data_IF_300031477768
#
_entry.id   IF_300031477768
#
_cell.length_a   1.000
_cell.length_b   1.000
_cell.length_c   1.000
_cell.angle_alpha   90.00
_cell.angle_beta   90.00
_cell.angle_gamma   90.00
#
_symmetry.space_group_name_H-M   'P 1'
#
loop_
_entity.id
_entity.type
_entity.pdbx_description
1 polymer ?
#
# COMPACT_ATOMS: atom_id res chain seq x y z
N UNK A 1 1.97 22.16 33.07
CA UNK A 1 1.26 21.07 34.48
C UNK A 1 1.64 19.69 33.75
N UNK A 2 2.20 19.03 35.10
CA UNK A 2 2.73 18.26 34.90
C UNK A 2 1.60 16.88 35.21
N UNK A 3 1.15 15.89 34.63
CA UNK A 3 0.76 14.75 34.87
C UNK A 3 1.90 13.33 34.85
N UNK A 4 1.42 12.74 35.75
CA UNK A 4 2.65 11.76 36.05
C UNK A 4 1.84 10.44 35.65
N UNK A 5 2.92 9.28 34.87
CA UNK A 5 3.01 8.33 35.27
C UNK A 5 2.69 7.12 35.92
N UNK A 6 1.42 6.27 36.03
CA UNK A 6 1.22 5.44 37.06
C UNK A 6 2.03 3.82 36.38
N UNK A 7 3.34 3.63 37.04
CA UNK A 7 3.80 1.98 36.22
C UNK A 7 3.17 1.46 37.07
N UNK A 8 2.67 0.24 36.61
CA UNK A 8 1.92 -1.24 37.49
C UNK A 8 2.70 -2.23 37.08
N UNK A 9 3.45 -2.67 38.59
CA UNK A 9 4.38 -3.88 38.13
C UNK A 9 3.06 -5.17 38.59
N UNK A 10 3.30 -6.28 37.83
CA UNK A 10 2.59 -7.21 37.80
C UNK A 10 4.05 -8.42 38.45
N UNK A 11 3.51 -8.95 39.41
CA UNK A 11 4.68 -9.96 40.40
C UNK A 11 4.61 -11.03 39.75
N UNK A 12 5.84 -11.69 39.03
CA UNK A 12 5.62 -13.31 39.19
C UNK A 12 5.04 -14.27 40.11
N UNK A 13 4.04 -15.25 40.06
CA UNK A 13 4.73 -16.51 41.07
C UNK A 13 4.66 -17.92 40.21
N UNK A 14 5.67 -18.15 40.53
CA UNK A 14 6.01 -19.65 39.73
C UNK A 14 5.39 -21.05 40.97
N UNK A 15 4.67 -21.85 40.19
CA UNK A 15 4.77 -23.05 40.49
C UNK A 15 5.34 -24.29 39.84
N UNK A 16 6.09 -24.79 40.39
CA UNK A 16 6.72 -26.09 40.14
C UNK A 16 5.79 -27.46 40.67
N UNK A 17 5.43 -28.16 40.01
CA UNK A 17 4.98 -29.80 40.66
C UNK A 17 5.36 -30.14 39.40
N UNK A 18 6.44 -31.40 39.83
CA UNK A 18 6.59 -32.75 39.21
C UNK A 18 5.90 -33.65 39.32
N UNK A 19 5.71 -34.96 38.70
CA UNK A 19 5.44 -36.01 39.14
C UNK A 19 5.68 -36.76 37.77
N UNK A 20 6.83 -37.73 37.74
CA UNK A 20 7.58 -38.51 37.34
C UNK A 20 6.36 -40.07 37.42
N UNK A 21 5.90 -40.71 35.99
CA UNK A 21 5.81 -41.89 36.22
C UNK A 21 5.83 -42.87 34.58
N UNK A 22 7.12 -43.36 34.82
CA UNK A 22 7.58 -44.47 33.36
C UNK A 22 6.56 -45.56 33.18
N UNK A 23 6.30 -45.53 31.88
CA UNK A 23 5.48 -46.82 31.52
C UNK A 23 6.08 -47.40 30.19
N UNK A 24 7.00 -48.35 30.38
CA UNK A 24 7.07 -49.63 28.90
C UNK A 24 6.16 -49.70 28.66
N UNK A 25 6.33 -49.60 27.39
CA UNK A 25 5.88 -50.50 26.02
C UNK A 25 6.32 -51.02 25.06
N UNK A 26 6.08 -52.43 24.83
CA UNK A 26 7.15 -53.08 23.90
C UNK A 26 7.27 -52.60 22.65
N UNK A 27 8.54 -52.74 21.72
CA UNK A 27 8.97 -52.86 20.82
C UNK A 27 8.14 -54.09 19.74
N UNK A 28 7.35 -52.92 18.56
CA UNK A 28 7.15 -54.77 17.40
C UNK A 28 8.24 -54.86 16.41
N UNK A 29 8.24 -56.15 16.02
CA UNK A 29 9.00 -56.27 14.93
C UNK A 29 8.87 -55.97 13.72
N UNK A 30 10.33 -55.84 12.62
CA UNK A 30 10.84 -55.47 12.24
C UNK A 30 9.96 -56.74 10.52
N UNK A 31 9.23 -55.77 9.98
CA UNK A 31 8.90 -56.20 8.58
C UNK A 31 9.82 -55.85 7.57
N UNK A 32 10.54 -56.54 6.62
CA UNK A 32 11.53 -56.17 5.47
C UNK A 32 10.27 -55.44 3.94
N UNK A 33 10.80 -54.51 4.17
CA UNK A 33 10.70 -53.09 3.51
C UNK A 33 10.68 -53.53 1.68
N UNK A 34 9.85 -53.79 0.64
CA UNK A 34 9.42 -54.44 -0.56
C UNK A 34 10.08 -53.12 -1.50
N UNK A 35 10.89 -53.00 -2.06
CA UNK A 35 11.30 -51.90 -3.12
C UNK A 35 10.26 -51.25 -4.07
N UNK A 36 10.36 -50.25 -3.21
CA UNK A 36 8.93 -49.20 -4.25
C UNK A 36 9.73 -48.72 -5.48
N UNK A 37 9.12 -49.24 -6.53
CA UNK A 37 9.45 -48.77 -8.02
C UNK A 37 9.08 -47.36 -8.23
N UNK A 38 9.85 -46.66 -8.71
CA UNK A 38 10.08 -44.97 -8.58
C UNK A 38 8.98 -44.86 -9.91
N UNK A 39 8.03 -44.24 -9.78
CA UNK A 39 7.06 -43.87 -10.91
C UNK A 39 7.73 -42.61 -11.66
N UNK A 40 7.26 -42.46 -12.45
CA UNK A 40 7.69 -40.81 -13.04
C UNK A 40 7.32 -40.04 -12.57
N UNK A 41 7.18 -39.07 -12.08
CA UNK A 41 6.53 -37.61 -11.48
C UNK A 41 6.27 -37.31 -13.20
N UNK A 42 4.80 -37.50 -13.42
CA UNK A 42 4.18 -36.59 -14.54
C UNK A 42 3.73 -35.20 -14.05
N UNK A 43 4.62 -34.23 -14.39
CA UNK A 43 4.62 -32.71 -14.02
C UNK A 43 2.78 -32.70 -14.99
N UNK A 44 2.26 -32.22 -13.66
CA UNK A 44 0.66 -32.17 -14.73
C UNK A 44 0.65 -30.14 -15.12
N UNK A 45 -0.13 -30.19 -16.55
CA UNK A 45 0.07 -29.05 -16.52
C UNK A 45 -0.13 -27.99 -16.12
N UNK A 46 0.48 -26.72 -15.89
CA UNK A 46 -0.16 -25.59 -14.77
C UNK A 46 -1.08 -24.90 -15.83
N UNK A 47 -2.39 -25.14 -15.16
CA UNK A 47 -3.63 -24.49 -15.65
C UNK A 47 -3.22 -23.24 -16.08
N UNK A 48 -3.17 -22.34 -16.91
CA UNK A 48 -3.16 -21.04 -17.09
C UNK A 48 -3.58 -20.12 -16.79
N UNK A 49 -3.22 -19.53 -15.59
CA UNK A 49 -4.08 -18.51 -15.10
C UNK A 49 -4.37 -17.68 -15.81
N UNK A 50 -5.85 -17.29 -16.21
CA UNK A 50 -6.17 -16.19 -16.76
C UNK A 50 -5.02 -14.95 -16.86
N UNK A 51 -4.83 -14.58 -18.17
CA UNK A 51 -3.43 -13.46 -18.17
C UNK A 51 -4.36 -12.36 -17.87
N UNK A 52 -4.01 -11.38 -16.51
CA UNK A 52 -4.60 -10.31 -16.07
C UNK A 52 -3.86 -9.38 -16.97
N UNK A 53 -4.97 -8.32 -18.07
CA UNK A 53 -4.47 -7.58 -18.38
C UNK A 53 -3.88 -6.41 -17.93
N UNK A 54 -3.65 -5.94 -16.61
CA UNK A 54 -2.65 -4.89 -16.36
C UNK A 54 -1.16 -5.04 -15.69
N UNK A 55 -0.78 -4.05 -15.21
CA UNK A 55 0.40 -4.04 -14.75
C UNK A 55 1.40 -4.64 -13.56
N UNK A 56 1.96 -5.87 -13.72
CA UNK A 56 1.98 -6.27 -12.16
C UNK A 56 3.45 -6.10 -12.14
N UNK A 57 3.82 -4.99 -11.18
CA UNK A 57 5.08 -4.72 -10.96
C UNK A 57 5.79 -5.39 -9.95
N UNK A 58 7.05 -5.61 -10.20
CA UNK A 58 8.38 -6.32 -8.99
C UNK A 58 8.90 -5.60 -8.32
N UNK A 59 9.00 -6.25 -7.19
CA UNK A 59 10.51 -5.65 -6.39
C UNK A 59 12.01 -5.03 -6.79
N UNK A 60 12.13 -3.66 -6.59
CA UNK A 60 13.52 -3.49 -7.41
C UNK A 60 13.20 -2.09 -8.13
N UNK A 61 12.38 -1.85 -8.06
CA UNK A 61 12.32 -0.68 -9.04
C UNK A 61 12.47 0.70 -8.74
N UNK A 62 13.21 1.69 -9.32
CA UNK A 62 13.15 2.80 -9.00
C UNK A 62 11.69 3.80 -9.02
N UNK A 63 11.59 4.64 -8.59
CA UNK A 63 10.46 5.63 -8.56
C UNK A 63 10.89 6.80 -8.36
N UNK A 64 9.85 7.82 -8.75
CA UNK A 64 9.51 9.61 -8.54
C UNK A 64 8.62 9.65 -8.23
N UNK A 65 8.09 10.67 -7.30
CA UNK A 65 6.45 11.16 -6.78
C UNK A 65 6.54 12.44 -7.07
N UNK A 66 6.11 12.90 -7.81
CA UNK A 66 5.45 14.20 -7.93
C UNK A 66 3.56 14.90 -8.42
N UNK A 67 3.25 15.35 -7.03
CA UNK A 67 1.86 15.64 -6.91
C UNK A 67 1.37 16.94 -6.51
N UNK A 68 2.49 17.67 -5.82
CA UNK A 68 2.32 18.59 -5.48
C UNK A 68 2.05 20.59 -6.27
N UNK A 69 2.25 20.14 -7.76
CA UNK A 69 2.20 20.58 -8.67
C UNK A 69 2.33 19.95 -9.92
N UNK A 70 1.58 20.55 -11.69
CA UNK A 70 1.32 20.53 -12.75
C UNK A 70 2.45 20.30 -13.42
N UNK A 71 3.66 21.16 -12.63
CA UNK A 71 5.10 21.41 -13.10
C UNK A 71 6.14 20.33 -12.70
N UNK A 72 6.00 19.03 -13.99
CA UNK A 72 6.38 17.54 -13.50
C UNK A 72 7.42 17.84 -14.43
N UNK A 73 8.89 17.11 -13.42
CA UNK A 73 9.88 16.56 -14.27
C UNK A 73 10.36 15.39 -14.66
N UNK A 74 9.81 15.10 -16.11
CA UNK A 74 10.37 14.19 -16.72
C UNK A 74 11.88 14.01 -17.18
N UNK A 75 12.59 14.68 -16.61
CA UNK A 75 14.38 14.47 -16.51
C UNK A 75 14.65 13.43 -15.56
N UNK A 76 13.72 13.18 -14.40
CA UNK A 76 14.77 12.53 -13.40
C UNK A 76 15.19 11.34 -13.40
N UNK A 77 15.54 10.25 -13.62
CA UNK A 77 15.64 8.82 -13.70
C UNK A 77 15.24 8.10 -13.18
N UNK A 78 13.72 7.30 -13.67
CA UNK A 78 13.07 6.18 -12.60
C UNK A 78 11.97 5.61 -13.18
N UNK A 79 12.29 4.36 -12.68
CA UNK A 79 11.66 3.55 -14.06
C UNK A 79 10.08 3.72 -13.87
N UNK A 80 9.25 4.28 -12.56
CA UNK A 80 7.86 4.76 -12.20
C UNK A 80 8.00 5.93 -12.08
N UNK A 81 7.28 6.75 -12.07
CA UNK A 81 6.46 8.10 -11.89
C UNK A 81 4.56 7.89 -11.52
N UNK A 82 4.88 8.45 -10.12
CA UNK A 82 3.34 8.74 -9.61
C UNK A 82 3.40 10.13 -9.59
N UNK A 83 1.90 10.30 -10.20
CA UNK A 83 1.57 11.82 -11.04
C UNK A 83 -0.42 11.85 -10.37
N UNK A 84 -0.15 13.11 -10.50
CA UNK A 84 -1.82 13.92 -10.26
C UNK A 84 -2.54 13.21 -11.51
N UNK A 85 -3.83 12.98 -11.36
CA UNK A 85 -4.80 12.51 -12.51
C UNK A 85 -4.94 13.77 -13.50
N UNK A 86 -4.90 15.17 -12.92
CA UNK A 86 -5.19 15.94 -13.51
C UNK A 86 -3.95 16.41 -14.35
N UNK A 87 -3.13 15.94 -14.66
CA UNK A 87 -1.32 16.22 -15.47
C UNK A 87 -1.99 16.33 -16.67
N UNK A 88 -1.17 17.28 -17.98
CA UNK A 88 -1.39 17.42 -18.88
C UNK A 88 -1.11 15.88 -19.66
N UNK A 89 -2.05 15.46 -20.63
CA UNK A 89 -1.58 14.42 -21.30
C UNK A 89 -0.17 14.43 -22.37
N UNK A 90 0.50 14.95 -22.43
CA UNK A 90 1.67 15.36 -23.12
C UNK A 90 2.71 14.67 -22.08
N UNK A 91 2.60 14.90 -20.61
CA UNK A 91 3.35 14.34 -19.90
C UNK A 91 3.30 12.69 -19.45
N UNK A 92 1.84 12.36 -19.66
CA UNK A 92 2.30 10.90 -19.46
C UNK A 92 2.81 10.13 -20.95
N UNK A 93 2.25 10.93 -21.86
CA UNK A 93 2.89 10.36 -23.21
C UNK A 93 4.34 10.48 -23.18
N UNK A 94 4.63 11.42 -23.01
CA UNK A 94 6.21 11.57 -22.42
C UNK A 94 6.87 10.65 -21.88
N UNK A 95 6.73 10.30 -20.69
CA UNK A 95 6.53 9.00 -19.71
C UNK A 95 7.33 7.66 -20.30
N UNK A 96 5.49 7.64 -21.06
CA UNK A 96 5.89 6.30 -21.91
C UNK A 96 6.73 6.48 -23.00
N UNK A 97 6.81 7.48 -24.18
CA UNK A 97 7.86 7.15 -24.69
C UNK A 97 9.14 6.99 -24.40
N UNK A 98 9.15 7.50 -22.80
CA UNK A 98 10.59 6.86 -22.00
C UNK A 98 10.58 5.96 -21.26
N UNK A 99 10.24 4.85 -21.62
CA UNK A 99 9.58 3.37 -21.43
C UNK A 99 8.96 3.09 -19.89
N UNK A 100 9.05 4.45 -19.24
CA UNK A 100 8.35 4.10 -17.77
C UNK A 100 6.38 4.62 -17.48
N UNK A 101 6.79 3.64 -16.44
CA UNK A 101 5.37 3.04 -15.84
C UNK A 101 4.99 4.62 -15.33
N UNK A 102 3.91 4.59 -15.23
CA UNK A 102 2.75 5.70 -14.73
C UNK A 102 1.91 5.40 -13.87
N UNK A 103 2.06 5.89 -12.88
CA UNK A 103 0.87 5.60 -11.55
C UNK A 103 -0.20 7.32 -11.62
N UNK A 104 -1.23 6.79 -11.20
CA UNK A 104 -1.93 7.86 -11.47
C UNK A 104 -3.05 7.78 -9.76
N UNK A 105 -2.43 9.44 -9.43
CA UNK A 105 -2.63 9.92 -7.89
C UNK A 105 -4.08 10.21 -7.70
N UNK A 106 -4.70 9.70 -7.07
CA UNK A 106 -6.55 10.20 -6.77
C UNK A 106 -6.76 10.10 -4.92
N UNK A 107 -7.16 11.26 -4.46
CA UNK A 107 -7.70 11.01 -3.22
C UNK A 107 -9.01 10.07 -3.50
N UNK A 108 -9.11 9.36 -2.25
CA UNK A 108 -10.20 8.37 -2.53
C UNK A 108 -10.51 8.47 -0.64
N UNK A 109 -10.00 8.79 -0.07
CA UNK A 109 -10.53 9.19 1.26
C UNK A 109 -10.93 10.59 1.86
N UNK A 110 -10.63 11.25 1.14
CA UNK A 110 -10.90 12.51 1.70
C UNK A 110 -11.54 13.47 0.22
N UNK A 111 -12.27 14.41 0.44
CA UNK A 111 -13.17 15.66 -0.57
C UNK A 111 -11.60 16.86 -0.55
N UNK A 112 -11.50 17.07 -1.85
CA UNK A 112 -10.22 18.28 -1.76
C UNK A 112 -10.99 19.53 -2.64
N UNK A 113 -11.07 20.30 -2.26
CA UNK A 113 -11.73 21.90 -2.43
C UNK A 113 -11.47 22.17 -4.01
N UNK A 114 -10.30 22.33 -4.53
CA UNK A 114 -9.80 22.32 -5.82
C UNK A 114 -9.86 21.41 -7.00
N UNK A 115 -10.25 20.22 -6.92
CA UNK A 115 -10.83 19.49 -7.44
C UNK A 115 -12.30 19.80 -8.34
N UNK A 116 -12.12 19.38 -9.88
CA UNK A 116 -12.95 19.98 -10.74
C UNK A 116 -13.92 19.51 -10.71
N UNK A 117 -14.22 17.84 -9.63
CA UNK A 117 -15.34 17.06 -9.47
C UNK A 117 -15.98 17.45 -8.42
N UNK A 118 -15.69 18.77 -7.32
CA UNK A 118 -15.92 18.70 -5.82
C UNK A 118 -17.35 19.18 -5.66
N UNK A 119 -18.07 19.75 -6.69
CA UNK A 119 -19.28 20.12 -6.65
C UNK A 119 -20.08 18.76 -6.66
N UNK A 120 -19.67 17.05 -7.11
CA UNK A 120 -20.33 16.33 -7.85
C UNK A 120 -20.65 15.35 -6.35
N UNK A 121 -20.09 15.62 -4.84
CA UNK A 121 -19.97 14.96 -4.14
C UNK A 121 -21.03 15.46 -3.23
N UNK A 122 -22.01 14.47 -2.94
CA UNK A 122 -22.89 14.96 -1.78
C UNK A 122 -22.90 15.51 -0.46
N UNK A 123 -23.04 16.33 0.46
CA UNK A 123 -22.91 16.97 1.58
C UNK A 123 -22.89 16.22 2.22
N UNK A 124 -23.92 15.01 2.74
CA UNK A 124 -23.76 14.12 3.93
C UNK A 124 -22.86 12.69 3.57
N UNK A 125 -21.89 13.25 2.45
CA UNK A 125 -21.02 12.16 2.91
C UNK A 125 -19.58 12.44 2.90
N UNK A 126 -19.95 13.91 3.48
CA UNK A 126 -18.31 15.37 3.60
C UNK A 126 -18.58 15.51 4.98
N UNK A 127 -17.28 14.64 5.77
CA UNK A 127 -16.72 14.45 7.31
C UNK A 127 -16.48 16.05 7.74
N UNK A 128 -15.52 16.33 8.71
CA UNK A 128 -14.80 16.90 9.70
C UNK A 128 -13.75 16.88 8.25
N UNK A 129 -13.32 19.02 8.71
CA UNK A 129 -12.11 18.94 8.13
C UNK A 129 -10.58 18.07 7.98
N UNK A 130 -10.11 17.93 7.16
CA UNK A 130 -8.37 16.99 7.38
C UNK A 130 -7.71 18.10 8.46
N UNK A 131 -7.22 17.80 9.55
CA UNK A 131 -6.46 18.27 10.21
C UNK A 131 -4.73 18.31 9.66
N UNK A 132 -4.11 19.35 9.38
CA UNK A 132 -2.95 19.38 8.62
C UNK A 132 -3.30 19.44 7.18
N UNK A 133 -4.07 19.62 6.51
CA UNK A 133 -4.96 19.66 5.04
C UNK A 133 -6.12 20.75 4.74
N UNK A 134 -5.27 22.04 4.02
CA UNK A 134 -6.54 22.99 4.66
C UNK A 134 -7.22 22.87 3.21
N UNK A 135 -8.82 22.82 2.93
CA UNK A 135 -9.21 22.64 2.04
C UNK A 135 -9.68 21.18 1.85
N UNK A 136 -9.32 19.95 2.63
CA UNK A 136 -9.92 18.42 2.55
C UNK A 136 -10.52 18.40 3.79
N UNK A 137 -11.83 17.72 3.49
CA UNK A 137 -12.35 17.11 4.48
C UNK A 137 -12.66 15.59 3.96
N UNK A 138 -12.41 14.66 5.04
CA UNK A 138 -12.75 13.34 5.32
C UNK A 138 -14.18 12.99 4.35
N UNK A 139 -14.33 11.84 3.72
CA UNK A 139 -15.11 11.39 3.41
C UNK A 139 -16.40 10.09 3.75
N UNK A 140 -16.88 9.59 3.88
CA UNK A 140 -18.42 8.42 4.84
C UNK A 140 -17.80 7.49 3.71
N UNK A 141 -16.79 6.67 3.86
CA UNK A 141 -16.50 5.45 2.72
C UNK A 141 -17.25 4.43 2.94
N UNK A 142 -17.97 4.44 3.58
CA UNK A 142 -19.51 3.43 4.36
C UNK A 142 -20.49 3.58 2.79
N UNK A 143 -20.70 4.73 2.34
CA UNK A 143 -21.34 5.13 1.14
C UNK A 143 -20.83 5.10 -0.29
N UNK A 144 -20.51 4.06 0.26
CA UNK A 144 -19.98 3.41 -1.50
C UNK A 144 -20.87 3.60 -3.00
N UNK A 145 -22.83 3.66 -2.73
CA UNK A 145 -23.59 4.19 -3.61
C UNK A 145 -23.73 5.63 -3.80
N UNK A 146 -23.24 6.32 -2.75
CA UNK A 146 -22.82 7.90 -3.27
C UNK A 146 -21.30 8.43 -3.70
N UNK A 147 -20.34 7.97 -3.54
CA UNK A 147 -19.22 7.54 -4.13
C UNK A 147 -18.93 7.13 -5.43
N UNK A 148 -19.45 6.26 -5.50
CA UNK A 148 -19.07 5.17 -6.41
C UNK A 148 -18.96 5.90 -8.22
N UNK A 149 -20.34 6.96 -8.00
CA UNK A 149 -20.28 7.44 -9.32
C UNK A 149 -18.80 8.46 -9.78
N UNK A 150 -18.29 9.32 -8.62
CA UNK A 150 -17.20 10.36 -8.78
C UNK A 150 -16.20 8.86 -9.14
N UNK A 151 -15.60 7.79 -7.89
CA UNK A 151 -14.84 7.51 -7.73
C UNK A 151 -14.33 6.49 -8.97
N UNK A 152 -15.70 5.91 -9.79
CA UNK A 152 -15.18 5.41 -11.24
C UNK A 152 -14.95 6.36 -12.15
N UNK A 153 -15.33 7.55 -12.23
CA UNK A 153 -15.61 8.22 -13.27
C UNK A 153 -13.81 8.80 -13.07
N UNK A 154 -13.63 8.75 -11.93
CA UNK A 154 -11.53 9.05 -11.98
C UNK A 154 -10.84 8.08 -12.25
N UNK A 155 -11.29 7.12 -12.02
CA UNK A 155 -10.86 5.37 -12.68
C UNK A 155 -10.64 5.29 -14.17
N UNK A 156 -11.86 5.73 -14.15
CA UNK A 156 -11.94 5.81 -15.91
C UNK A 156 -10.96 6.87 -16.66
N UNK A 157 -11.16 7.96 -16.02
CA UNK A 157 -10.51 9.37 -16.47
C UNK A 157 -8.77 8.82 -16.35
N UNK A 158 -8.67 7.85 -15.73
CA UNK A 158 -6.96 7.26 -15.42
C UNK A 158 -7.00 6.66 -16.34
N UNK A 159 -7.65 5.42 -16.70
CA UNK A 159 -7.82 4.46 -17.72
C UNK A 159 -7.69 5.47 -18.97
N UNK A 160 -7.98 6.07 -19.67
CA UNK A 160 -8.31 6.60 -20.61
C UNK A 160 -7.16 7.65 -21.21
N UNK A 161 -6.67 8.47 -20.11
CA UNK A 161 -5.02 9.04 -19.91
C UNK A 161 -4.20 8.08 -20.41
N UNK A 162 -4.52 7.04 -20.04
CA UNK A 162 -3.32 5.57 -20.15
C UNK A 162 -2.71 5.63 -18.98
N UNK A 163 -2.71 6.05 -17.64
CA UNK A 163 -2.37 5.38 -16.89
C UNK A 163 -2.30 4.13 -16.50
N UNK A 164 -0.87 3.26 -16.20
CA UNK A 164 -0.70 2.09 -15.69
C UNK A 164 -1.45 1.33 -14.38
N UNK A 165 -1.08 2.58 -13.48
CA UNK A 165 -1.78 1.95 -12.30
C UNK A 165 -2.36 3.43 -11.66
N UNK A 166 -3.19 3.42 -10.15
CA UNK A 166 -3.41 3.99 -9.44
C UNK A 166 -2.87 3.79 -7.76
N UNK A 167 -2.56 5.33 -7.73
CA UNK A 167 -2.59 5.43 -6.07
C UNK A 167 -3.95 5.79 -4.96
N UNK A 168 -4.38 5.29 -4.82
CA UNK A 168 -5.52 5.80 -4.04
C UNK A 168 -5.21 6.18 -2.63
N UNK A 169 -4.91 7.15 -2.17
CA UNK A 169 -4.85 8.33 -1.10
C UNK A 169 -6.00 7.99 -0.08
N UNK A 170 -5.38 8.30 0.95
CA UNK A 170 -5.91 8.68 2.23
C UNK A 170 -6.92 6.93 2.53
N UNK A 171 -6.54 6.56 3.01
CA UNK A 171 -6.77 5.31 3.14
C UNK A 171 -6.59 4.47 4.20
N UNK A 172 -6.13 5.49 5.28
CA UNK A 172 -6.33 4.68 6.89
C UNK A 172 -7.10 6.27 7.85
N UNK A 173 -8.61 5.99 7.01
CA UNK A 173 -9.67 6.62 6.94
C UNK A 173 -10.08 6.46 8.43
N UNK A 174 -10.26 5.55 9.04
CA UNK A 174 -11.10 4.73 10.55
C UNK A 174 -10.39 5.26 11.39
N UNK A 175 -9.01 5.03 11.45
CA UNK A 175 -7.88 5.91 12.43
C UNK A 175 -7.88 6.83 12.77
N UNK A 176 -8.73 8.17 11.95
CA UNK A 176 -8.65 9.04 12.36
C UNK A 176 -10.25 9.68 12.99
N UNK A 177 -10.09 11.00 13.23
CA UNK A 177 -11.65 12.00 13.51
C UNK A 177 -12.23 12.28 12.43
N UNK A 178 -13.11 11.77 11.83
CA UNK A 178 -13.21 11.76 10.32
C UNK A 178 -15.21 12.26 10.54
N UNK A 179 -15.06 12.45 11.60
CA UNK A 179 -16.67 12.67 11.81
C UNK A 179 -17.99 11.58 11.88
N UNK A 180 -17.05 10.63 11.19
CA UNK A 180 -18.00 9.38 10.54
C UNK A 180 -17.78 8.25 11.85
N UNK A 181 -18.75 6.84 12.57
CA UNK A 181 -17.91 6.22 13.01
C UNK A 181 -17.56 5.22 12.18
N UNK A 182 -16.52 5.38 11.15
CA UNK A 182 -15.74 4.39 10.90
C UNK A 182 -15.16 3.41 11.23
N UNK A 183 -15.01 2.13 10.87
CA UNK A 183 -14.61 0.80 11.32
C UNK A 183 -13.35 -0.11 10.36
N UNK A 184 -12.86 -0.33 11.03
CA UNK A 184 -11.64 -1.44 10.15
C UNK A 184 -12.03 -2.25 8.90
N UNK A 185 -13.40 -2.98 8.93
CA UNK A 185 -14.33 -3.78 7.86
C UNK A 185 -14.67 -3.01 7.28
N UNK A 186 -15.11 -1.59 7.76
CA UNK A 186 -15.85 -0.35 6.12
C UNK A 186 -14.29 -0.07 5.28
N UNK A 187 -13.26 0.29 5.98
CA UNK A 187 -12.06 0.27 5.31
C UNK A 187 -11.68 -0.63 4.46
N UNK A 188 -11.49 -1.64 4.53
CA UNK A 188 -11.46 -2.87 4.27
C UNK A 188 -12.46 -3.43 3.16
N UNK A 189 -13.95 -3.25 2.97
CA UNK A 189 -14.65 -3.01 2.15
C UNK A 189 -14.59 -2.39 0.84
N UNK A 190 -14.30 -0.93 1.80
CA UNK A 190 -14.15 0.22 0.57
C UNK A 190 -12.81 0.00 -0.49
N UNK A 191 -11.74 -0.71 0.69
CA UNK A 191 -10.67 -1.15 -0.70
C UNK A 191 -10.49 -2.18 -1.49
N UNK A 192 -11.20 -3.07 -1.46
CA UNK A 192 -11.46 -4.51 -1.42
C UNK A 192 -12.42 -3.95 -2.92
N UNK A 193 -13.63 -3.09 -2.86
CA UNK A 193 -14.15 -2.61 -4.08
C UNK A 193 -13.64 -1.69 -4.88
N UNK A 194 -12.73 -0.86 -4.19
CA UNK A 194 -11.56 -0.04 -5.20
C UNK A 194 -10.91 -0.80 -6.10
N UNK A 195 -10.09 -1.86 -5.70
CA UNK A 195 -9.24 -2.81 -6.72
C UNK A 195 -9.82 -3.73 -7.39
N UNK A 196 -11.05 -3.93 -6.90
CA UNK A 196 -11.89 -4.53 -8.24
C UNK A 196 -12.23 -3.75 -9.52
N UNK A 197 -12.43 -2.69 -8.97
CA UNK A 197 -12.76 -1.72 -10.05
C UNK A 197 -11.80 -0.71 -11.02
N UNK A 198 -10.57 -0.94 -10.49
CA UNK A 198 -9.39 -0.35 -11.03
C UNK A 198 -9.08 -2.07 -11.93
N UNK A 199 -9.22 -2.86 -11.66
CA UNK A 199 -8.51 -4.09 -12.23
C UNK A 199 -9.24 -4.27 -13.20
N UNK A 200 -10.75 -4.13 -13.15
CA UNK A 200 -11.52 -4.11 -14.22
C UNK A 200 -11.44 -3.52 -15.39
N UNK A 201 -10.42 -1.92 -14.96
CA UNK A 201 -10.32 -0.94 -15.98
C UNK A 201 -8.97 -1.55 -16.92
N UNK A 202 -7.97 -2.16 -15.76
CA UNK A 202 -6.79 -2.74 -16.59
C UNK A 202 -5.71 -2.12 -16.05
N UNK A 203 -5.86 -1.17 -14.48
CA UNK A 203 -5.16 -0.56 -14.01
C UNK A 203 -5.25 -1.37 -12.58
N UNK A 204 -3.50 -1.46 -12.72
CA UNK A 204 -2.71 -1.91 -11.20
C UNK A 204 -3.32 -1.14 -10.13
N UNK A 205 -3.20 -1.27 -8.82
CA UNK A 205 -3.38 -0.47 -7.51
C UNK A 205 -2.46 -0.94 -6.41
N UNK A 206 -1.99 0.89 -5.91
CA UNK A 206 -1.52 0.49 -5.02
C UNK A 206 -1.95 0.76 -3.79
N UNK A 207 -1.24 -0.13 -2.37
CA UNK A 207 -1.95 0.57 -1.05
C UNK A 207 -1.43 1.39 -0.66
N UNK A 208 -1.82 2.73 0.17
CA UNK A 208 -1.36 3.64 0.58
C UNK A 208 -1.51 3.14 2.03
N UNK A 209 -0.08 2.79 2.99
CA UNK A 209 -0.36 3.25 4.09
C UNK A 209 -0.95 2.32 4.73
N UNK A 210 -1.85 2.18 5.88
CA UNK A 210 -3.05 0.89 6.37
C UNK A 210 -2.16 -0.11 6.48
N UNK A 211 -0.90 0.08 6.87
CA UNK A 211 -0.14 -1.71 7.34
C UNK A 211 -0.64 -2.42 7.90
N UNK A 212 -1.57 -2.56 9.01
CA UNK A 212 -2.78 -2.87 9.73
C UNK A 212 -3.61 -4.17 8.40
N UNK A 213 -4.02 -3.94 7.75
CA UNK A 213 -4.50 -3.98 6.02
C UNK A 213 -4.11 -4.88 5.64
N UNK A 214 -2.56 -4.95 5.57
CA UNK A 214 -1.67 -5.64 4.36
C UNK A 214 -1.80 -7.15 4.57
N UNK A 215 -2.35 -8.02 5.63
CA UNK A 215 -2.21 -9.29 5.39
C UNK A 215 -3.81 -9.49 4.48
N UNK A 216 -5.13 -8.88 4.51
CA UNK A 216 -5.54 -8.89 3.59
C UNK A 216 -5.39 -8.44 2.01
N UNK A 217 -4.94 -7.63 2.15
CA UNK A 217 -4.74 -6.06 0.98
C UNK A 217 -3.48 -7.21 0.07
N UNK A 218 -2.64 -7.77 0.34
CA UNK A 218 -1.41 -8.30 -0.36
C UNK A 218 -1.45 -8.59 -1.73
N UNK A 219 -2.64 -10.03 -1.27
CA UNK A 219 -2.90 -10.83 -2.66
C UNK A 219 -3.66 -10.57 -3.43
N UNK A 220 -4.38 -8.90 -3.69
CA UNK A 220 -5.58 -8.19 -4.01
C UNK A 220 -4.32 -6.77 -5.08
N UNK A 221 -3.70 -6.07 -3.84
CA UNK A 221 -3.33 -4.92 -4.24
C UNK A 221 -1.72 -5.53 -5.03
N UNK A 222 -1.72 -4.91 -5.97
CA UNK A 222 -0.29 -5.33 -6.96
C UNK A 222 1.31 -4.62 -6.30
N UNK A 223 1.02 -3.60 -5.71
CA UNK A 223 2.29 -2.74 -5.12
C UNK A 223 1.48 -2.33 -3.32
N UNK A 224 2.97 -1.46 -2.53
CA UNK A 224 2.27 -0.70 -2.15
C UNK A 224 3.05 0.79 -1.94
N UNK A 225 2.51 2.01 -1.33
CA UNK A 225 3.11 3.08 -1.50
C UNK A 225 3.26 3.65 0.59
N UNK A 226 3.94 4.19 1.10
CA UNK A 226 4.35 4.18 2.87
C UNK A 226 4.93 5.22 2.75
N UNK A 227 4.51 6.47 3.74
CA UNK A 227 4.93 7.48 4.26
C UNK A 227 5.97 7.62 5.89
N UNK A 228 6.70 7.83 5.77
CA UNK A 228 7.35 8.05 6.89
C UNK A 228 7.93 6.78 7.78
N UNK A 229 7.43 5.12 7.16
CA UNK A 229 7.33 4.28 7.90
C UNK A 229 8.46 3.73 8.64
N UNK A 230 9.85 4.28 7.91
CA UNK A 230 11.22 3.85 8.60
C UNK A 230 11.55 4.85 9.45
N UNK A 231 10.88 6.18 9.70
CA UNK A 231 10.70 7.29 10.92
C UNK A 231 9.90 6.61 11.94
N UNK A 232 9.06 5.96 11.54
CA UNK A 232 8.34 5.64 12.87
C UNK A 232 8.56 4.22 13.44
N UNK A 233 9.36 3.14 12.57
CA UNK A 233 9.72 2.15 13.01
C UNK A 233 8.68 0.90 12.63
N UNK A 234 7.99 1.26 11.72
CA UNK A 234 6.81 0.49 10.92
C UNK A 234 6.96 -0.07 9.49
N UNK A 235 7.89 -0.49 8.71
CA UNK A 235 8.45 -0.30 7.76
C UNK A 235 8.12 -1.84 7.50
N UNK A 236 8.69 -2.62 8.26
CA UNK A 236 8.54 -4.30 8.65
C UNK A 236 7.13 -4.74 8.65
N UNK A 237 6.27 -4.08 8.73
CA UNK A 237 4.78 -4.49 8.21
C UNK A 237 4.43 -4.55 6.83
N UNK A 238 5.33 -4.55 6.06
CA UNK A 238 5.17 -4.10 4.55
C UNK A 238 5.70 -5.28 3.78
N UNK A 239 6.37 -5.98 4.76
CA UNK A 239 7.13 -6.96 4.45
C UNK A 239 6.77 -8.68 3.51
N UNK A 240 4.80 -8.35 3.91
CA UNK A 240 4.46 -9.34 3.14
C UNK A 240 3.94 -8.80 1.52
N UNK A 241 4.32 -7.50 1.33
CA UNK A 241 4.61 -7.41 -0.29
C UNK A 241 5.59 -8.27 -1.03
N UNK A 242 6.80 -7.88 -0.22
CA UNK A 242 8.05 -7.86 -0.59
C UNK A 242 8.35 -9.97 -0.85
N UNK A 243 7.57 -10.55 -0.39
CA UNK A 243 7.67 -12.21 0.35
C UNK A 243 6.84 -11.84 -1.28
N UNK A 244 5.52 -11.79 -1.15
CA UNK A 244 4.75 -11.52 -2.45
C UNK A 244 5.24 -11.73 -4.02
N UNK A 245 6.67 -10.60 -3.98
CA UNK A 245 7.24 -10.47 -5.26
C UNK A 245 7.03 -9.38 -5.76
N UNK A 246 6.28 -8.61 -4.69
CA UNK A 246 5.47 -6.55 -5.16
C UNK A 246 6.43 -5.60 -4.44
N UNK A 247 6.64 -4.84 -5.30
CA UNK A 247 7.31 -3.36 -4.40
C UNK A 247 6.52 -2.70 -3.33
N UNK A 248 7.80 -2.10 -2.69
CA UNK A 248 7.08 -1.45 -1.71
C UNK A 248 8.19 0.19 -2.02
N UNK A 249 6.95 0.53 -2.40
CA UNK A 249 7.63 2.88 -2.90
C UNK A 249 7.85 3.15 -1.25
N UNK A 250 8.59 3.52 -1.01
CA UNK A 250 8.66 4.19 0.60
C UNK A 250 8.48 5.55 0.16
N UNK A 251 8.24 6.73 0.87
CA UNK A 251 8.76 8.19 1.15
C UNK A 251 9.04 8.97 2.73
N UNK A 252 9.99 9.11 2.59
CA UNK A 252 10.17 9.94 3.65
C UNK A 252 10.60 11.15 3.60
N UNK A 253 10.68 12.00 4.69
CA UNK A 253 10.14 13.77 4.66
C UNK A 253 11.36 14.16 5.27
N UNK A 254 11.81 15.64 4.81
CA UNK A 254 12.75 16.24 4.80
C UNK A 254 12.45 16.88 6.18
N UNK A 255 11.37 17.37 6.75
CA UNK A 255 10.46 17.61 7.47
C UNK A 255 10.87 17.14 9.04
N UNK A 256 10.75 15.90 9.13
CA UNK A 256 10.47 14.84 9.90
C UNK A 256 12.69 14.56 10.33
N UNK A 257 12.88 14.68 11.88
CA UNK A 257 13.88 14.26 12.20
C UNK A 257 14.33 12.90 12.13
N UNK A 258 15.39 12.29 11.19
CA UNK A 258 15.97 11.29 10.70
C UNK A 258 17.15 11.14 9.87
N UNK A 259 18.03 10.33 10.14
CA UNK A 259 19.27 9.97 9.18
C UNK A 259 18.60 9.17 8.17
N UNK A 260 18.17 9.67 6.72
CA UNK A 260 18.53 9.34 5.66
C UNK A 260 19.32 8.02 4.84
N UNK A 261 20.50 8.07 5.37
CA UNK A 261 21.47 6.77 5.23
C UNK A 261 21.42 5.64 5.99
N UNK A 262 20.95 5.57 7.37
CA UNK A 262 20.54 4.37 7.93
C UNK A 262 19.56 3.88 7.42
N UNK A 263 18.32 5.09 6.71
CA UNK A 263 16.85 4.41 6.24
C UNK A 263 17.33 3.79 5.11
N UNK A 264 18.15 3.92 3.96
CA UNK A 264 18.54 3.74 3.21
C UNK A 264 19.00 1.92 2.79
N UNK A 265 20.26 1.98 4.65
CA UNK A 265 20.54 1.02 5.12
C UNK A 265 19.42 -0.21 5.03
N UNK A 266 18.48 0.20 5.60
CA UNK A 266 17.27 -0.57 6.10
C UNK A 266 16.48 -0.92 4.87
N UNK A 267 16.41 0.12 4.13
CA UNK A 267 15.80 -0.25 3.16
C UNK A 267 16.14 -1.17 2.16
N UNK A 268 17.73 -0.87 1.95
CA UNK A 268 18.54 -2.26 1.11
C UNK A 268 17.98 -3.80 1.63
N UNK A 269 18.37 -3.73 3.03
CA UNK A 269 17.46 -4.76 3.37
C UNK A 269 16.58 -5.50 3.72
N UNK A 270 15.47 -4.59 3.43
CA UNK A 270 13.96 -4.96 3.45
C UNK A 270 13.52 -5.06 1.63
N UNK A 271 14.67 -4.76 0.62
CA UNK A 271 13.99 -4.43 -0.49
C UNK A 271 13.14 -3.69 -1.20
N UNK A 272 12.99 -2.84 -0.33
CA UNK A 272 12.55 -1.40 -0.55
C UNK A 272 12.87 -0.33 -1.43
N UNK A 273 12.06 0.33 -2.32
CA UNK A 273 12.31 1.83 -3.44
C UNK A 273 11.98 2.83 -2.39
N UNK A 274 13.46 3.18 -1.66
CA UNK A 274 12.87 4.26 -0.47
C UNK A 274 13.38 5.84 -1.32
N UNK A 275 12.78 6.87 -0.93
CA UNK A 275 12.96 8.04 -2.12
C UNK A 275 12.98 9.07 -0.16
N UNK A 276 13.50 9.95 -0.16
CA UNK A 276 13.58 11.16 0.64
C UNK A 276 12.83 12.75 -0.38
N UNK A 277 11.61 12.75 0.28
CA UNK A 277 10.83 14.00 -0.53
C UNK A 277 10.82 15.29 0.42
N UNK A 278 10.73 16.11 -0.14
CA UNK A 278 10.03 17.36 0.65
C UNK A 278 7.89 17.07 0.90
N UNK A 279 7.73 17.12 1.68
CA UNK A 279 6.26 17.57 1.88
C UNK A 279 5.48 17.70 1.10
N UNK A 280 6.05 18.71 0.21
CA UNK A 280 5.26 19.78 -0.77
C UNK A 280 5.00 18.57 -2.47
N UNK A 281 5.76 17.53 -2.22
CA UNK A 281 5.70 16.28 -3.34
C UNK A 281 6.30 16.93 -4.85
N UNK A 282 7.41 18.37 -4.67
CA UNK A 282 8.17 18.39 -5.76
C UNK A 282 8.86 17.61 -6.75
N UNK A 283 9.40 18.18 -7.48
CA UNK A 283 10.52 17.36 -8.42
C UNK A 283 11.69 17.22 -7.76
N UNK A 284 11.82 17.84 -6.38
CA UNK A 284 12.78 17.24 -5.40
C UNK A 284 12.86 16.13 -4.84
N UNK A 285 14.07 15.40 -5.18
CA UNK A 285 14.40 13.70 -4.64
C UNK A 285 15.59 13.42 -3.97
N UNK A 286 15.50 12.67 -3.42
CA UNK A 286 17.04 12.32 -3.21
C UNK A 286 16.76 10.34 -3.03
N UNK A 287 17.47 9.57 -3.68
CA UNK A 287 17.26 8.35 -3.73
C UNK A 287 18.31 7.61 -2.93
N UNK A 288 18.28 6.57 -2.48
CA UNK A 288 19.14 5.58 -1.72
C UNK A 288 20.30 4.93 -2.83
N UNK A 289 21.61 5.16 -2.21
CA UNK A 289 22.46 4.76 -3.31
C UNK A 289 22.78 2.87 -3.50
#
# INVERSE_FOLDING_TARGET
MSMRRALTLFLLSSFLFGCNLASDSPEPASTPMKESTLMPSTSQPSNPQPETNWWHPTAGLTWQWQIGNDDIDTSIEADVYDIDLYVDQAIIDELHAKGRKVICYISVGSWEDWRPDKDQFPAEVLGKDYDGWKGERWLDIRRIDLLAPIMLARLDLCQAKGFDAVEPDNMEIYTNDTGFPLTYDDQLKFALWLADEAHKRGLAIGQKNASDQVTQLVNIYDFAITEDYFYYDEADKMLPYIEAGKPVFAAEYTDLPGDFDAFCQRSKQLNFSTILKKRGLDAWIQTCP
#
